data_IF_774534029075
#
_entry.id   IF_774534029075
#
_cell.length_a   1.000
_cell.length_b   1.000
_cell.length_c   1.000
_cell.angle_alpha   90.00
_cell.angle_beta   90.00
_cell.angle_gamma   90.00
#
_symmetry.space_group_name_H-M   'P 1'
#
loop_
_entity.id
_entity.type
_entity.pdbx_description
1 polymer ?
#
# COMPACT_ATOMS: atom_id res chain seq x y z
N UNK A 1 8.09 -12.96 19.16
CA UNK A 1 7.99 -11.43 19.83
C UNK A 1 6.83 -10.74 18.91
N UNK A 2 5.89 -10.34 20.19
CA UNK A 2 4.80 -9.41 19.69
C UNK A 2 5.01 -7.75 20.44
N UNK A 3 5.22 -6.74 19.38
CA UNK A 3 5.34 -5.36 19.74
C UNK A 3 4.25 -4.76 20.31
N UNK A 4 3.63 -4.23 21.23
CA UNK A 4 2.74 -3.40 21.56
C UNK A 4 2.83 -2.21 20.50
N UNK A 5 1.30 -1.85 19.83
CA UNK A 5 0.40 -0.96 19.91
C UNK A 5 0.47 0.23 21.24
N UNK A 6 0.36 1.53 20.41
CA UNK A 6 -0.45 2.11 19.86
C UNK A 6 -0.26 3.19 19.51
N UNK A 7 -1.07 3.63 18.07
CA UNK A 7 -0.57 4.85 17.68
C UNK A 7 0.00 4.59 16.37
N UNK A 8 1.43 4.03 16.54
CA UNK A 8 1.91 3.51 15.35
C UNK A 8 1.51 2.56 14.17
N UNK A 9 0.68 1.58 14.39
CA UNK A 9 0.56 0.39 13.99
C UNK A 9 0.16 0.38 12.75
N UNK A 10 -1.01 1.40 12.41
CA UNK A 10 -1.56 1.99 10.83
C UNK A 10 0.05 1.87 9.97
N UNK A 11 0.65 2.46 9.90
CA UNK A 11 1.60 3.26 9.42
C UNK A 11 2.64 2.29 9.39
N UNK A 12 2.65 1.08 9.96
CA UNK A 12 4.08 -0.05 10.46
C UNK A 12 3.31 -1.31 9.70
N UNK A 13 2.00 -1.42 9.61
CA UNK A 13 1.44 -2.41 8.39
C UNK A 13 1.52 -2.33 6.93
N UNK A 14 1.69 -0.77 6.93
CA UNK A 14 1.44 -0.31 5.57
C UNK A 14 2.31 -0.34 4.78
N UNK A 15 3.80 0.01 5.55
CA UNK A 15 5.47 -0.31 5.47
C UNK A 15 5.21 -1.84 5.07
N UNK A 16 5.17 -2.89 6.12
CA UNK A 16 6.07 -4.24 6.17
C UNK A 16 4.71 -4.85 4.84
N UNK A 17 3.68 -4.54 4.56
CA UNK A 17 2.76 -4.92 3.31
C UNK A 17 3.70 -4.31 1.92
N UNK A 18 3.83 -3.28 1.60
CA UNK A 18 4.64 -2.76 1.15
C UNK A 18 6.07 -3.16 0.61
N UNK A 19 6.65 -3.59 1.67
CA UNK A 19 8.00 -4.10 1.52
C UNK A 19 7.71 -5.74 1.10
N UNK A 20 6.85 -6.79 1.77
CA UNK A 20 6.69 -7.89 1.06
C UNK A 20 6.17 -7.58 -0.68
N UNK A 21 5.06 -6.61 -0.88
CA UNK A 21 5.31 -6.49 -2.31
C UNK A 21 6.72 -6.22 -3.14
N UNK A 22 7.54 -5.62 -2.53
CA UNK A 22 8.50 -5.71 -3.36
C UNK A 22 8.80 -6.68 -4.27
N UNK A 23 9.12 -8.18 -3.20
CA UNK A 23 9.08 -9.36 -3.39
C UNK A 23 8.31 -10.25 -4.31
N UNK A 24 7.18 -9.84 -4.01
CA UNK A 24 5.88 -10.21 -4.38
C UNK A 24 5.25 -10.16 -5.48
N UNK A 25 5.42 -8.96 -5.84
CA UNK A 25 4.43 -7.74 -7.27
C UNK A 25 3.23 -7.33 -6.65
N UNK A 26 2.76 -8.18 -5.51
CA UNK A 26 1.57 -7.32 -4.80
C UNK A 26 1.37 -6.92 -4.06
N UNK A 27 0.76 -5.62 -4.19
CA UNK A 27 0.86 -4.76 -2.75
C UNK A 27 -0.81 -4.89 -2.20
N UNK A 28 -0.82 -5.18 -0.70
CA UNK A 28 -2.23 -4.99 -0.19
C UNK A 28 -2.20 -4.45 0.69
N UNK A 29 -3.17 -3.60 0.40
CA UNK A 29 -3.43 -2.35 1.38
C UNK A 29 -4.91 -2.13 2.05
N UNK A 30 -5.27 -3.83 1.66
CA UNK A 30 -6.94 -3.77 2.13
C UNK A 30 -6.91 -4.21 3.61
N UNK A 31 -8.01 -2.82 4.53
CA UNK A 31 -8.75 -3.23 5.56
C UNK A 31 -7.22 -1.95 6.35
N UNK A 32 -6.38 -0.93 5.59
CA UNK A 32 -5.89 -0.30 6.26
C UNK A 32 -6.51 1.11 6.75
N UNK A 33 -7.55 0.92 6.46
CA UNK A 33 -8.57 2.68 6.82
C UNK A 33 -7.82 4.28 6.32
N UNK A 34 -7.45 3.67 5.05
CA UNK A 34 -6.78 4.80 4.26
C UNK A 34 -7.27 5.70 3.90
N UNK A 35 -7.77 6.71 4.39
CA UNK A 35 -8.62 8.40 3.63
C UNK A 35 -7.35 8.32 2.35
N UNK A 36 -6.73 8.49 1.88
CA UNK A 36 -5.50 8.45 0.93
C UNK A 36 -4.12 7.62 0.97
N UNK A 37 -3.89 7.61 -0.22
CA UNK A 37 -2.22 7.03 -0.61
C UNK A 37 -1.30 8.14 -0.44
N UNK A 38 -0.47 8.10 0.91
CA UNK A 38 0.31 9.06 1.36
C UNK A 38 1.66 8.30 0.23
N UNK A 39 2.68 10.06 -0.02
CA UNK A 39 3.57 9.94 -0.43
C UNK A 39 4.68 8.50 -0.61
N UNK A 40 4.45 8.51 0.86
CA UNK A 40 5.61 7.82 1.11
C UNK A 40 5.31 6.05 0.71
N UNK A 41 4.35 5.84 0.57
CA UNK A 41 4.08 4.39 -0.04
C UNK A 41 5.07 4.33 -1.61
N UNK A 42 4.87 5.29 -2.32
CA UNK A 42 5.28 6.00 -3.67
C UNK A 42 7.02 5.26 -3.46
N UNK A 43 7.51 6.16 -2.70
CA UNK A 43 8.57 6.02 -2.09
C UNK A 43 8.69 4.80 -1.78
N UNK A 44 8.50 3.86 -0.98
CA UNK A 44 8.55 2.59 -0.26
C UNK A 44 8.70 1.92 -2.12
N UNK A 45 7.99 1.57 -2.56
CA UNK A 45 8.14 1.20 -3.76
C UNK A 45 8.32 1.62 -5.06
N UNK A 46 9.68 2.30 -4.67
CA UNK A 46 10.18 3.42 -6.05
C UNK A 46 11.06 2.28 -6.15
N UNK A 47 10.95 1.98 -8.00
CA UNK A 47 11.88 0.80 -8.36
C UNK A 47 11.50 -0.12 -8.30
N UNK A 48 10.71 -0.51 -8.25
CA UNK A 48 9.91 -2.36 -7.42
C UNK A 48 8.93 -2.31 -8.35
N UNK A 49 8.44 -3.19 -9.36
CA UNK A 49 7.34 -3.24 -10.45
C UNK A 49 5.97 -3.80 -9.64
N UNK A 50 5.13 -3.33 -8.99
CA UNK A 50 3.92 -3.48 -8.74
C UNK A 50 2.69 -4.01 -9.42
N UNK A 51 2.38 -5.36 -9.89
CA UNK A 51 1.67 -6.13 -10.80
C UNK A 51 0.31 -6.10 -10.46
N UNK A 52 0.21 -5.86 -9.35
CA UNK A 52 -1.27 -5.64 -8.39
C UNK A 52 -1.36 -5.38 -6.81
N UNK A 53 -2.58 -4.62 -6.77
CA UNK A 53 -2.99 -3.92 -5.97
C UNK A 53 -4.42 -4.33 -5.44
N UNK A 54 -4.30 -4.28 -3.68
CA UNK A 54 -5.76 -4.61 -3.48
C UNK A 54 -5.72 -3.35 -2.44
N UNK A 55 -6.59 -2.37 -2.70
CA UNK A 55 -7.17 -1.45 -1.39
C UNK A 55 -8.76 -1.79 -1.28
N UNK A 56 -9.13 -2.54 -0.54
CA UNK A 56 -10.67 -2.81 -0.26
C UNK A 56 -10.56 -2.58 1.06
N UNK A 57 -11.77 -2.16 1.19
CA UNK A 57 -12.04 -1.88 3.07
C UNK A 57 -11.66 -0.75 3.14
N UNK A 58 -10.90 -0.01 2.37
CA UNK A 58 -10.09 1.29 3.00
C UNK A 58 -11.06 2.73 2.75
N UNK A 59 -11.54 3.87 3.27
CA UNK A 59 -12.11 4.88 3.44
C UNK A 59 -11.20 5.85 2.31
N UNK A 60 -11.21 5.23 1.10
CA UNK A 60 -10.48 6.10 0.31
C UNK A 60 -11.60 7.56 -0.26
N UNK A 61 -11.02 8.48 0.06
CA UNK A 61 -12.06 9.44 -0.44
C UNK A 61 -11.58 10.18 -1.63
N UNK A 62 -10.58 9.22 -2.65
CA UNK A 62 -10.31 9.71 -4.01
C UNK A 62 -9.53 8.38 -4.84
N UNK A 63 -10.04 7.70 -6.09
CA UNK A 63 -8.89 6.82 -6.26
C UNK A 63 -8.03 7.32 -6.85
N UNK A 64 -6.84 6.58 -6.06
CA UNK A 64 -5.26 6.93 -6.45
C UNK A 64 -4.90 6.85 -7.92
N UNK A 65 -5.43 8.22 -8.79
CA UNK A 65 -4.60 7.92 -10.22
C UNK A 65 -2.85 7.98 -10.22
N UNK A 66 -2.57 8.62 -9.31
CA UNK A 66 -1.20 8.48 -9.06
C UNK A 66 -0.53 6.72 -9.02
N UNK A 67 -1.18 6.16 -8.09
CA UNK A 67 -0.80 4.75 -8.77
C UNK A 67 -0.60 3.76 -9.85
N UNK A 68 -2.24 4.35 -10.11
CA UNK A 68 -2.13 4.19 -11.41
C UNK A 68 -1.06 4.84 -12.62
N UNK A 69 -0.54 5.84 -12.85
CA UNK A 69 0.44 6.22 -13.02
C UNK A 69 1.64 5.94 -13.34
N UNK A 70 2.01 5.11 -11.81
CA UNK A 70 3.39 4.54 -11.23
C UNK A 70 3.32 2.91 -11.37
N UNK A 71 2.32 2.62 -11.70
CA UNK A 71 2.30 0.91 -11.36
C UNK A 71 1.29 1.13 -12.84
N UNK A 72 1.38 1.05 -14.26
CA UNK A 72 0.34 1.06 -15.49
C UNK A 72 0.15 -0.94 -15.24
N UNK A 73 1.12 -1.68 -15.10
CA UNK A 73 0.63 -2.78 -15.22
C UNK A 73 -0.28 -3.09 -13.35
N UNK A 74 -0.08 -2.10 -12.69
CA UNK A 74 -0.82 -2.80 -11.59
C UNK A 74 -2.40 -2.98 -11.81
N UNK A 75 -2.69 -4.37 -11.71
CA UNK A 75 -4.46 -3.95 -11.79
C UNK A 75 -5.24 -4.13 -10.27
N UNK A 76 -5.90 -3.57 -9.98
CA UNK A 76 -6.72 -2.87 -8.90
C UNK A 76 -7.95 -4.15 -8.64
N UNK A 77 -7.73 -4.69 -7.42
CA UNK A 77 -8.86 -5.82 -7.05
C UNK A 77 -9.15 -5.78 -5.47
#
# INVERSE_FOLDING_TARGET
>A
MAFPASAGRGVTQVIDRCEAAKTSGFLDLSSCTLMYIADAIYLVLKGFEVTKVSLRNNCLKKFPKKMIGKFPNATSK
#
